data_IF_216271263499
#
_entry.id   IF_216271263499
#
_cell.length_a   1.000
_cell.length_b   1.000
_cell.length_c   1.000
_cell.angle_alpha   90.00
_cell.angle_beta   90.00
_cell.angle_gamma   90.00
#
_symmetry.space_group_name_H-M   'P 1'
#
loop_
_entity.id
_entity.type
_entity.pdbx_description
1 polymer ?
#
# COMPACT_ATOMS: atom_id res chain seq x y z
N UNK A 1 -26.60 27.89 -12.00
CA UNK A 1 -27.00 26.17 -12.28
C UNK A 1 -27.50 26.09 -13.54
N UNK A 2 -26.73 25.98 -14.78
CA UNK A 2 -27.16 25.84 -16.01
C UNK A 2 -28.56 24.53 -15.42
N UNK A 3 -29.74 24.68 -15.75
CA UNK A 3 -30.54 23.28 -16.02
C UNK A 3 -30.46 23.43 -17.51
N UNK A 4 -30.22 21.85 -18.06
CA UNK A 4 -29.91 21.34 -19.24
C UNK A 4 -31.33 21.24 -19.47
N UNK A 5 -32.42 21.94 -19.45
CA UNK A 5 -33.52 21.25 -20.31
C UNK A 5 -34.10 20.97 -21.57
N UNK A 6 -34.28 20.19 -21.96
CA UNK A 6 -34.54 19.22 -23.52
C UNK A 6 -35.57 20.26 -23.72
N UNK A 7 -35.20 20.45 -25.16
CA UNK A 7 -36.43 21.40 -26.54
C UNK A 7 -37.68 20.66 -25.66
N UNK A 8 -37.93 19.34 -25.63
CA UNK A 8 -39.59 18.71 -25.41
C UNK A 8 -39.60 19.05 -24.06
N UNK A 9 -38.77 18.90 -23.14
CA UNK A 9 -39.64 19.83 -21.56
C UNK A 9 -39.91 20.97 -21.78
N UNK A 10 -38.93 21.95 -22.37
CA UNK A 10 -39.43 23.85 -22.92
C UNK A 10 -40.87 23.33 -23.12
N UNK A 11 -41.25 22.84 -23.95
CA UNK A 11 -42.54 22.65 -24.81
C UNK A 11 -43.40 21.70 -23.72
N UNK A 12 -43.26 21.44 -23.13
CA UNK A 12 -43.40 20.08 -22.16
C UNK A 12 -44.67 19.37 -22.80
N UNK A 13 -43.98 18.60 -23.86
CA UNK A 13 -44.32 17.97 -24.59
C UNK A 13 -43.50 16.33 -24.60
N UNK A 14 -44.27 15.04 -24.91
CA UNK A 14 -43.31 13.98 -25.20
C UNK A 14 -42.39 14.05 -25.90
N UNK A 15 -41.09 13.36 -25.85
CA UNK A 15 -39.90 12.83 -26.98
C UNK A 15 -40.40 12.24 -28.45
N UNK A 16 -42.10 11.81 -28.02
CA UNK A 16 -42.60 11.05 -28.97
C UNK A 16 -43.90 12.12 -29.51
N UNK A 17 -43.98 12.60 -29.33
CA UNK A 17 -45.32 13.53 -29.81
C UNK A 17 -45.01 13.79 -31.22
N UNK A 18 -46.29 14.03 -31.83
CA UNK A 18 -46.62 14.38 -33.25
C UNK A 18 -46.13 16.11 -33.11
N UNK A 19 -46.26 16.47 -34.61
CA UNK A 19 -45.60 18.06 -35.18
C UNK A 19 -47.13 18.82 -34.77
N UNK A 20 -48.43 18.24 -34.99
CA UNK A 20 -49.63 19.12 -34.05
C UNK A 20 -49.75 19.30 -33.24
N UNK A 21 -49.23 18.46 -32.25
CA UNK A 21 -48.99 18.28 -30.76
C UNK A 21 -48.06 19.54 -30.05
N UNK A 22 -46.75 19.71 -30.82
CA UNK A 22 -45.53 20.61 -30.78
C UNK A 22 -46.35 22.16 -30.94
N UNK A 23 -46.67 22.01 -32.31
CA UNK A 23 -47.18 23.05 -32.82
C UNK A 23 -48.47 23.85 -31.73
N UNK A 24 -49.31 22.49 -30.94
CA UNK A 24 -50.25 23.27 -30.16
C UNK A 24 -49.65 23.61 -28.51
N UNK A 25 -48.56 22.85 -28.45
CA UNK A 25 -48.08 23.31 -27.07
C UNK A 25 -47.26 24.72 -27.28
N UNK A 26 -46.81 24.76 -28.23
CA UNK A 26 -46.28 26.49 -28.58
C UNK A 26 -47.49 27.19 -28.52
N UNK A 27 -48.38 27.11 -29.26
CA UNK A 27 -49.08 28.27 -29.32
C UNK A 27 -50.19 28.24 -27.96
N UNK A 28 -50.30 26.94 -27.34
CA UNK A 28 -50.73 27.43 -25.58
C UNK A 28 -49.70 28.37 -25.00
N UNK A 29 -48.73 27.91 -24.44
CA UNK A 29 -47.43 27.94 -24.26
C UNK A 29 -47.34 29.76 -24.50
N UNK A 30 -46.80 29.94 -25.56
CA UNK A 30 -47.29 31.86 -25.96
C UNK A 30 -48.24 32.63 -25.34
N UNK A 31 -49.06 31.88 -25.17
CA UNK A 31 -50.77 32.73 -25.02
C UNK A 31 -50.16 33.12 -23.75
N UNK A 32 -49.71 32.01 -22.66
CA UNK A 32 -49.79 32.09 -21.86
C UNK A 32 -48.60 32.75 -20.85
N UNK A 33 -47.91 33.10 -21.77
CA UNK A 33 -46.47 33.41 -21.71
C UNK A 33 -46.20 35.38 -22.11
N UNK A 34 -46.92 35.34 -23.22
CA UNK A 34 -47.16 36.81 -23.61
C UNK A 34 -47.04 37.87 -22.91
N UNK A 35 -46.53 38.73 -23.14
CA UNK A 35 -46.02 40.11 -22.48
C UNK A 35 -47.40 40.92 -22.14
N UNK A 36 -48.28 40.82 -22.90
CA UNK A 36 -49.41 41.49 -22.70
C UNK A 36 -50.69 40.07 -22.66
N UNK A 37 -50.31 39.15 -21.54
CA UNK A 37 -51.16 38.24 -20.95
C UNK A 37 -51.38 38.67 -19.60
N UNK A 38 -52.63 38.89 -19.69
CA UNK A 38 -53.76 39.32 -18.04
C UNK A 38 -53.52 38.74 -16.96
N UNK A 39 -52.36 37.15 -17.21
CA UNK A 39 -52.49 35.91 -16.24
C UNK A 39 -51.38 36.31 -15.29
N UNK A 40 -50.63 37.73 -15.58
CA UNK A 40 -49.78 37.83 -14.18
C UNK A 40 -48.07 36.67 -14.23
N UNK A 41 -48.25 35.91 -15.32
CA UNK A 41 -47.16 35.10 -15.86
C UNK A 41 -46.00 35.60 -16.92
N UNK A 42 -45.82 36.76 -16.85
CA UNK A 42 -45.22 37.14 -18.02
C UNK A 42 -43.80 37.14 -17.90
N UNK A 43 -43.00 35.72 -18.44
CA UNK A 43 -41.63 35.87 -18.67
C UNK A 43 -40.73 35.49 -19.89
N UNK A 44 -40.54 37.15 -20.01
CA UNK A 44 -39.47 37.38 -21.25
C UNK A 44 -38.59 36.41 -21.32
N UNK A 45 -37.90 35.35 -20.59
CA UNK A 45 -37.02 34.47 -20.72
C UNK A 45 -37.38 33.03 -21.11
N UNK A 46 -38.69 32.82 -20.54
CA UNK A 46 -39.70 31.96 -20.49
C UNK A 46 -39.96 31.71 -21.93
N UNK A 47 -40.60 32.72 -22.96
CA UNK A 47 -40.42 33.06 -24.02
C UNK A 47 -39.60 32.96 -24.68
N UNK A 48 -38.41 33.37 -24.70
CA UNK A 48 -37.03 33.49 -26.01
C UNK A 48 -36.95 31.94 -25.64
N UNK A 49 -36.94 30.64 -24.37
CA UNK A 49 -36.71 29.66 -24.34
C UNK A 49 -37.81 28.50 -25.19
N UNK A 50 -39.12 28.95 -25.58
CA UNK A 50 -39.88 28.49 -25.90
C UNK A 50 -40.05 28.64 -27.52
N UNK A 51 -39.62 29.89 -27.83
CA UNK A 51 -39.10 30.22 -29.17
C UNK A 51 -38.21 29.00 -29.62
N UNK A 52 -36.78 29.13 -29.03
CA UNK A 52 -35.78 28.69 -29.26
C UNK A 52 -35.70 27.38 -29.79
N UNK A 53 -36.96 26.19 -28.56
CA UNK A 53 -37.52 25.21 -28.35
C UNK A 53 -38.05 24.61 -29.69
N UNK A 54 -39.09 25.95 -30.17
CA UNK A 54 -40.21 25.44 -31.56
C UNK A 54 -39.32 25.98 -32.53
N UNK A 55 -38.57 26.63 -33.10
CA UNK A 55 -37.25 26.27 -33.71
C UNK A 55 -37.15 25.16 -34.65
N UNK A 56 -36.34 24.68 -33.07
CA UNK A 56 -35.68 23.19 -33.34
C UNK A 56 -36.73 22.22 -33.92
N UNK A 57 -38.32 22.16 -32.87
CA UNK A 57 -38.69 21.01 -32.93
C UNK A 57 -40.09 21.05 -33.82
N UNK A 58 -40.56 22.17 -34.30
CA UNK A 58 -41.58 22.65 -34.93
C UNK A 58 -41.22 22.15 -36.31
N UNK A 59 -39.92 21.92 -36.97
CA UNK A 59 -39.70 21.57 -38.45
C UNK A 59 -38.96 20.16 -38.15
N UNK A 60 -39.86 19.11 -39.54
CA UNK A 60 -39.37 18.10 -39.18
C UNK A 60 -37.61 17.36 -39.16
N UNK A 61 -37.35 17.96 -40.03
CA UNK A 61 -35.47 17.87 -40.53
C UNK A 61 -34.72 18.60 -39.06
N UNK A 62 -34.99 19.86 -38.57
CA UNK A 62 -34.62 19.82 -37.41
C UNK A 62 -34.89 18.98 -36.40
N UNK A 63 -35.97 18.71 -35.90
CA UNK A 63 -36.41 17.97 -35.10
C UNK A 63 -35.34 16.59 -35.40
N UNK A 64 -35.51 15.70 -36.42
CA UNK A 64 -35.17 14.79 -36.61
C UNK A 64 -33.10 15.13 -36.51
N UNK A 65 -32.23 16.02 -36.96
CA UNK A 65 -31.53 16.18 -36.64
C UNK A 65 -31.25 16.67 -35.18
N UNK A 66 -32.10 16.98 -34.06
CA UNK A 66 -31.51 16.99 -32.48
C UNK A 66 -31.46 16.16 -32.12
N UNK A 67 -32.75 14.71 -32.67
CA UNK A 67 -33.09 13.70 -31.85
C UNK A 67 -31.60 12.70 -32.28
N UNK A 68 -31.47 12.84 -33.43
CA UNK A 68 -29.85 12.30 -33.83
C UNK A 68 -29.01 12.95 -32.88
N UNK A 69 -28.65 13.96 -32.69
CA UNK A 69 -27.86 14.43 -31.68
C UNK A 69 -27.60 13.99 -30.41
N UNK A 70 -29.10 13.94 -29.73
CA UNK A 70 -29.31 13.33 -28.64
C UNK A 70 -29.14 11.82 -28.51
N UNK A 71 -29.58 11.24 -29.34
CA UNK A 71 -28.65 9.51 -29.25
C UNK A 71 -27.19 9.55 -29.57
N UNK A 72 -26.63 10.15 -30.25
CA UNK A 72 -25.39 10.27 -30.14
C UNK A 72 -24.77 10.74 -28.85
N UNK A 73 -25.28 11.77 -28.18
CA UNK A 73 -25.05 12.04 -27.03
C UNK A 73 -25.05 11.15 -25.56
N UNK A 74 -26.19 10.63 -25.73
CA UNK A 74 -26.35 9.19 -25.10
C UNK A 74 -25.74 8.14 -24.94
N UNK A 75 -25.45 8.21 -26.23
CA UNK A 75 -24.53 6.88 -26.67
C UNK A 75 -22.88 7.03 -25.83
N UNK A 76 -22.32 8.20 -26.47
CA UNK A 76 -20.79 8.69 -26.05
C UNK A 76 -20.95 8.98 -24.38
N UNK A 77 -21.98 9.60 -23.59
CA UNK A 77 -21.92 9.35 -21.80
C UNK A 77 -22.11 7.92 -21.28
N UNK A 78 -23.02 7.17 -22.35
CA UNK A 78 -22.74 5.79 -21.80
C UNK A 78 -21.58 5.15 -21.89
N UNK A 79 -20.84 5.31 -23.14
CA UNK A 79 -19.29 5.20 -23.41
C UNK A 79 -18.44 5.14 -22.27
N UNK A 80 -18.60 6.27 -22.17
CA UNK A 80 -17.94 7.29 -21.17
C UNK A 80 -17.57 6.61 -19.84
N UNK A 81 -18.96 6.08 -19.57
CA UNK A 81 -19.11 5.60 -17.94
C UNK A 81 -19.07 4.12 -18.13
N UNK A 82 -18.84 3.52 -19.21
CA UNK A 82 -18.37 2.26 -18.98
C UNK A 82 -17.02 2.17 -19.15
N UNK A 83 -16.52 2.95 -19.78
CA UNK A 83 -15.07 3.03 -19.97
C UNK A 83 -14.42 3.13 -18.54
N UNK A 84 -14.94 4.23 -17.22
CA UNK A 84 -14.38 4.78 -16.47
C UNK A 84 -14.94 4.18 -15.42
N UNK A 85 -16.16 3.11 -15.41
CA UNK A 85 -16.24 1.57 -14.37
C UNK A 85 -15.07 1.13 -14.69
N UNK A 86 -15.24 0.64 -15.88
CA UNK A 86 -13.97 -0.82 -16.51
C UNK A 86 -12.81 -0.37 -15.84
N UNK A 87 -12.34 1.27 -15.78
CA UNK A 87 -11.04 1.56 -15.31
C UNK A 87 -10.69 1.96 -13.93
N UNK A 88 -11.95 1.93 -13.20
CA UNK A 88 -12.18 2.12 -11.83
C UNK A 88 -11.59 0.67 -10.97
N UNK A 89 -12.29 -0.57 -11.73
CA UNK A 89 -12.33 -1.70 -11.77
C UNK A 89 -11.09 -2.23 -11.49
N UNK A 90 -10.13 -2.25 -12.59
CA UNK A 90 -8.88 -2.78 -13.17
C UNK A 90 -7.76 -2.04 -12.45
N UNK A 91 -7.87 -0.38 -11.81
CA UNK A 91 -7.21 -0.02 -10.76
C UNK A 91 -7.30 -1.00 -9.41
N UNK A 92 -8.83 -0.75 -8.73
CA UNK A 92 -9.30 -1.49 -7.69
C UNK A 92 -7.81 -3.02 -7.56
N UNK A 93 -8.64 -3.89 -9.11
CA UNK A 93 -7.57 -5.07 -8.87
C UNK A 93 -6.05 -5.29 -8.83
N UNK A 94 -5.91 -4.08 -9.52
CA UNK A 94 -4.08 -3.98 -9.37
C UNK A 94 -3.62 -3.05 -8.19
N UNK A 95 -3.84 -2.81 -7.39
CA UNK A 95 -3.95 -2.52 -5.96
C UNK A 95 -3.97 -3.74 -5.17
N UNK A 96 -5.49 -4.50 -5.22
CA UNK A 96 -5.24 -5.94 -4.53
C UNK A 96 -3.92 -6.77 -4.82
N UNK A 97 -3.73 -6.85 -5.90
CA UNK A 97 -2.91 -7.67 -6.41
C UNK A 97 -1.83 -7.00 -5.80
N UNK A 98 -1.34 -5.97 -5.93
CA UNK A 98 0.70 -5.06 -5.32
C UNK A 98 0.19 -5.42 -3.75
N UNK A 99 -0.95 -5.59 -3.24
CA UNK A 99 -0.97 -5.87 -1.53
C UNK A 99 -1.00 -7.01 -1.37
N UNK A 100 -1.39 -8.26 -2.00
CA UNK A 100 -1.39 -9.21 -1.87
C UNK A 100 0.41 -10.20 -2.02
N UNK A 101 0.82 -9.40 -2.94
CA UNK A 101 2.21 -9.51 -3.66
C UNK A 101 3.09 -9.23 -2.37
N UNK A 102 2.89 -8.13 -1.37
CA UNK A 102 3.80 -7.66 -0.64
C UNK A 102 3.45 -8.16 1.05
N UNK A 103 2.20 -8.61 1.08
CA UNK A 103 2.17 -10.01 2.21
C UNK A 103 2.46 -10.92 2.03
N UNK A 104 2.53 -11.70 0.49
CA UNK A 104 3.38 -12.73 0.33
C UNK A 104 4.67 -12.89 0.94
N UNK A 105 5.55 -11.66 -0.05
CA UNK A 105 6.70 -11.19 0.06
C UNK A 105 7.48 -11.31 1.78
N UNK A 106 6.42 -10.67 2.50
CA UNK A 106 6.84 -10.52 3.99
C UNK A 106 6.62 -11.69 4.93
N UNK A 107 5.62 -12.55 4.08
CA UNK A 107 5.54 -14.13 4.77
C UNK A 107 6.78 -15.11 4.33
N UNK A 108 7.76 -14.95 3.26
CA UNK A 108 8.39 -15.74 2.32
C UNK A 108 9.68 -14.95 3.01
N UNK A 109 10.36 -13.43 3.55
CA UNK A 109 11.09 -13.32 4.31
C UNK A 109 10.99 -13.61 5.53
N UNK A 110 9.92 -13.70 6.25
CA UNK A 110 9.69 -13.83 7.37
C UNK A 110 10.11 -15.29 7.75
N UNK A 111 9.90 -16.42 6.70
CA UNK A 111 9.92 -18.37 6.80
C UNK A 111 11.52 -18.74 6.39
N UNK A 112 11.77 -17.66 5.20
CA UNK A 112 13.38 -18.30 4.85
C UNK A 112 14.55 -17.80 5.20
N UNK A 113 14.35 -15.83 6.06
CA UNK A 113 15.15 -15.17 6.26
C UNK A 113 15.09 -15.01 8.07
N UNK A 114 14.20 -14.46 8.39
CA UNK A 114 13.99 -14.32 9.76
C UNK A 114 14.02 -15.29 10.76
N UNK A 115 13.11 -16.47 10.87
CA UNK A 115 13.41 -17.85 11.24
C UNK A 115 14.77 -18.45 11.69
N UNK A 116 15.20 -18.63 10.47
CA UNK A 116 16.26 -19.02 10.76
C UNK A 116 17.63 -18.39 11.47
N UNK A 117 17.51 -17.04 11.12
CA UNK A 117 18.47 -16.35 11.60
C UNK A 117 18.15 -15.86 12.75
N UNK A 118 17.35 -15.84 13.32
CA UNK A 118 16.73 -15.79 14.93
C UNK A 118 16.97 -16.82 15.50
N UNK A 119 16.66 -18.40 15.10
CA UNK A 119 17.56 -19.90 15.54
C UNK A 119 19.01 -19.74 15.93
N UNK A 120 19.94 -18.96 15.05
CA UNK A 120 20.92 -18.87 14.66
C UNK A 120 21.48 -18.16 15.77
N UNK A 121 21.04 -16.71 16.01
CA UNK A 121 21.04 -15.77 16.90
C UNK A 121 20.95 -16.17 18.51
N UNK A 122 19.83 -16.84 18.86
CA UNK A 122 18.88 -17.18 19.79
C UNK A 122 20.56 -18.10 20.53
N UNK A 123 20.95 -19.19 19.43
CA UNK A 123 21.73 -20.23 20.27
C UNK A 123 23.03 -19.63 20.20
N UNK A 124 23.69 -19.13 19.87
CA UNK A 124 24.99 -18.01 20.31
C UNK A 124 24.86 -17.15 21.38
N UNK A 125 23.76 -16.94 21.62
CA UNK A 125 23.42 -15.73 22.28
C UNK A 125 23.31 -16.47 23.69
N UNK A 126 22.68 -17.76 23.89
CA UNK A 126 22.03 -18.37 25.16
C UNK A 126 23.46 -19.53 25.51
N UNK A 127 24.41 -19.41 25.13
CA UNK A 127 25.33 -20.29 25.28
C UNK A 127 26.76 -19.65 25.78
N UNK A 128 26.97 -18.56 25.46
CA UNK A 128 28.26 -17.75 26.25
C UNK A 128 28.25 -18.02 27.48
N UNK A 129 27.93 -17.34 28.37
CA UNK A 129 27.46 -17.29 30.10
C UNK A 129 28.12 -18.77 30.63
N UNK A 130 27.47 -19.97 29.95
CA UNK A 130 27.96 -21.35 30.65
C UNK A 130 29.12 -21.30 30.02
N UNK A 131 30.07 -21.27 29.08
CA UNK A 131 31.37 -21.04 28.51
C UNK A 131 32.15 -20.25 29.56
N UNK A 132 31.88 -19.02 29.64
CA UNK A 132 32.78 -17.89 30.51
C UNK A 132 32.34 -18.59 32.31
N UNK A 133 31.51 -19.63 32.41
CA UNK A 133 31.56 -20.20 34.22
C UNK A 133 32.30 -21.49 33.90
N UNK A 134 32.54 -22.15 32.60
CA UNK A 134 33.34 -23.08 32.96
C UNK A 134 34.80 -22.76 32.58
N UNK A 135 35.05 -21.76 32.16
CA UNK A 135 36.40 -21.28 31.67
C UNK A 135 36.78 -20.61 33.27
N UNK A 136 36.06 -19.69 33.65
CA UNK A 136 36.58 -19.00 35.22
C UNK A 136 37.09 -20.04 36.38
N UNK A 137 36.39 -21.49 35.97
CA UNK A 137 37.18 -22.30 36.92
C UNK A 137 38.73 -22.65 36.72
N UNK A 138 39.17 -22.63 36.03
CA UNK A 138 40.77 -22.60 35.80
C UNK A 138 41.33 -22.07 34.87
N UNK A 139 41.59 -20.51 34.73
CA UNK A 139 41.64 -19.81 33.22
C UNK A 139 42.70 -19.89 32.48
N UNK A 140 43.80 -21.02 33.58
CA UNK A 140 45.01 -21.43 32.70
C UNK A 140 45.33 -22.81 32.09
N UNK A 141 44.13 -23.28 32.28
CA UNK A 141 44.18 -24.89 31.73
C UNK A 141 43.55 -24.89 30.53
N UNK A 142 44.59 -25.82 30.11
CA UNK A 142 44.61 -25.89 28.42
C UNK A 142 43.88 -26.22 27.70
N UNK A 143 43.20 -27.56 28.56
CA UNK A 143 42.01 -27.94 27.91
C UNK A 143 40.84 -26.88 27.95
N UNK A 144 40.52 -26.51 28.93
CA UNK A 144 39.36 -25.36 29.55
C UNK A 144 39.56 -24.06 28.05
N UNK A 145 41.00 -23.58 27.76
CA UNK A 145 41.19 -23.07 26.11
C UNK A 145 40.70 -23.11 25.26
N UNK A 146 41.12 -24.37 25.18
CA UNK A 146 40.98 -25.67 24.32
C UNK A 146 39.13 -25.59 23.43
N UNK A 147 38.67 -26.17 24.86
CA UNK A 147 37.36 -26.02 24.61
C UNK A 147 36.63 -24.50 24.01
N UNK A 148 36.79 -23.69 25.26
CA UNK A 148 36.55 -22.27 24.86
C UNK A 148 36.83 -21.42 22.89
N UNK A 149 37.85 -21.84 22.55
CA UNK A 149 38.17 -21.49 21.07
C UNK A 149 37.60 -22.27 20.24
N UNK A 150 37.44 -23.55 20.50
CA UNK A 150 36.36 -24.41 19.50
C UNK A 150 35.01 -24.37 19.68
N UNK A 151 34.45 -23.32 21.07
CA UNK A 151 33.12 -22.63 21.24
C UNK A 151 32.97 -21.35 20.15
N UNK A 152 33.90 -20.75 20.45
CA UNK A 152 33.93 -19.61 19.65
C UNK A 152 33.78 -19.75 18.12
N UNK A 153 34.78 -20.82 17.69
CA UNK A 153 35.23 -21.35 16.18
C UNK A 153 33.45 -21.85 15.36
N UNK A 154 32.73 -22.50 16.50
CA UNK A 154 31.20 -22.78 16.42
C UNK A 154 30.27 -22.06 16.10
N UNK A 155 30.67 -20.69 16.78
CA UNK A 155 29.89 -19.49 16.91
C UNK A 155 29.82 -18.69 16.05
N UNK A 156 31.25 -18.79 15.18
CA UNK A 156 31.51 -17.72 13.65
C UNK A 156 30.76 -18.72 12.79
N UNK A 157 31.21 -19.81 12.94
CA UNK A 157 30.50 -21.04 11.73
C UNK A 157 28.84 -20.00 11.54
N UNK A 158 28.39 -20.77 12.91
CA UNK A 158 26.80 -20.36 13.10
C UNK A 158 26.12 -18.39 12.81
N UNK A 159 27.58 -17.46 13.04
CA UNK A 159 27.41 -16.21 12.76
C UNK A 159 27.29 -15.85 11.14
N UNK A 160 28.21 -16.90 10.64
CA UNK A 160 28.51 -16.48 9.18
C UNK A 160 27.17 -17.28 8.59
N UNK A 161 26.63 -18.40 8.52
CA UNK A 161 25.79 -18.87 8.14
C UNK A 161 24.46 -17.65 8.13
N UNK A 162 24.45 -17.20 9.54
CA UNK A 162 23.23 -16.12 9.68
C UNK A 162 23.06 -15.12 8.87
N UNK A 163 24.47 -14.23 8.81
CA UNK A 163 24.61 -13.43 7.98
C UNK A 163 24.78 -13.82 6.55
N UNK A 164 25.28 -15.26 6.17
CA UNK A 164 24.26 -15.17 4.57
C UNK A 164 23.03 -15.47 4.52
N UNK A 165 22.23 -15.88 5.59
CA UNK A 165 21.27 -16.41 4.96
C UNK A 165 20.31 -14.37 5.36
N UNK A 166 20.24 -13.64 6.41
CA UNK A 166 19.85 -12.76 6.07
C UNK A 166 20.40 -11.86 4.72
N UNK A 167 21.92 -11.95 3.87
CA UNK A 167 21.07 -11.58 3.11
C UNK A 167 21.27 -12.32 1.49
N UNK A 168 20.11 -13.07 2.16
CA UNK A 168 20.07 -13.80 0.89
C UNK A 168 18.42 -13.49 -0.05
N UNK A 169 17.86 -12.77 0.61
CA UNK A 169 16.69 -12.04 0.31
C UNK A 169 16.89 -10.56 0.28
N UNK A 170 16.12 -9.94 -0.39
CA UNK A 170 16.02 -8.09 0.10
C UNK A 170 15.06 -7.78 1.35
N UNK A 171 15.31 -6.99 1.93
CA UNK A 171 14.59 -6.26 3.17
C UNK A 171 13.33 -5.97 2.66
N UNK A 172 12.28 -6.23 3.19
CA UNK A 172 10.78 -5.63 3.17
C UNK A 172 10.39 -4.75 3.70
N UNK A 173 10.18 -3.41 2.85
CA UNK A 173 10.15 -1.99 4.01
C UNK A 173 9.52 -1.87 5.28
N UNK A 174 8.44 -2.68 5.46
CA UNK A 174 7.46 -2.81 6.45
C UNK A 174 8.31 -3.57 7.54
N UNK A 175 9.27 -4.39 7.37
CA UNK A 175 10.17 -4.27 8.28
C UNK A 175 11.71 -4.34 8.11
N UNK A 176 11.31 -2.99 7.98
CA UNK A 176 13.23 -2.40 7.75
C UNK A 176 13.94 -2.64 9.05
N UNK A 177 12.98 -1.95 10.53
CA UNK A 177 12.99 -1.95 11.62
C UNK A 177 14.00 -3.12 12.35
N UNK A 178 12.96 -4.33 12.00
CA UNK A 178 13.48 -5.43 12.54
C UNK A 178 14.62 -6.03 11.36
N UNK A 179 14.97 -5.65 10.46
CA UNK A 179 15.97 -5.79 10.03
C UNK A 179 17.42 -5.33 9.91
N UNK A 180 16.97 -3.60 10.24
CA UNK A 180 18.00 -3.51 10.98
C UNK A 180 18.54 -3.59 12.43
N UNK A 181 17.77 -3.91 13.52
CA UNK A 181 18.27 -4.76 14.36
C UNK A 181 18.88 -6.08 14.33
N UNK A 182 18.03 -6.72 13.44
CA UNK A 182 18.94 -7.98 13.40
C UNK A 182 20.57 -7.72 12.69
N UNK A 183 20.47 -6.70 12.15
CA UNK A 183 22.01 -6.46 11.00
C UNK A 183 23.14 -5.78 12.53
N UNK A 184 22.35 -5.10 13.41
CA UNK A 184 23.27 -4.42 14.65
C UNK A 184 23.68 -5.32 15.35
N UNK A 185 22.16 -6.34 15.38
CA UNK A 185 22.70 -7.65 16.36
C UNK A 185 23.94 -8.30 16.10
N UNK A 186 24.18 -9.05 14.95
CA UNK A 186 25.03 -10.04 13.88
C UNK A 186 26.22 -8.86 14.27
N UNK A 187 26.11 -7.78 13.97
CA UNK A 187 27.63 -7.22 13.81
C UNK A 187 28.22 -7.45 15.83
N UNK A 188 27.49 -6.46 16.63
CA UNK A 188 28.13 -6.68 18.11
C UNK A 188 27.98 -8.45 18.28
N UNK A 189 27.61 -9.32 17.78
CA UNK A 189 28.09 -10.45 18.11
C UNK A 189 29.36 -11.07 17.40
N UNK A 190 29.74 -10.23 16.26
CA UNK A 190 30.60 -10.59 15.29
C UNK A 190 32.44 -10.25 16.06
N UNK A 191 31.99 -8.44 16.56
CA UNK A 191 32.64 -7.86 17.38
C UNK A 191 33.10 -8.15 18.69
N UNK A 192 32.06 -9.16 19.40
CA UNK A 192 32.43 -9.51 20.41
C UNK A 192 32.94 -10.97 20.59
N UNK A 193 32.77 -11.49 19.52
CA UNK A 193 34.06 -13.11 19.14
C UNK A 193 35.02 -12.64 18.94
N UNK A 194 35.36 -11.44 18.52
CA UNK A 194 36.58 -11.14 18.44
C UNK A 194 37.65 -10.97 19.20
N UNK A 195 36.60 -9.72 20.03
CA UNK A 195 37.14 -9.87 21.53
C UNK A 195 37.57 -10.72 22.11
N UNK A 196 36.85 -12.02 22.76
CA UNK A 196 36.86 -13.31 23.22
C UNK A 196 38.04 -14.00 22.44
N UNK A 197 37.91 -13.80 21.69
CA UNK A 197 39.57 -14.57 20.92
C UNK A 197 40.66 -13.63 21.35
N UNK A 198 40.67 -13.34 21.75
CA UNK A 198 42.29 -12.43 22.04
C UNK A 198 42.10 -12.33 23.50
N UNK A 199 41.31 -13.17 24.62
CA UNK A 199 41.62 -13.65 26.19
C UNK A 199 42.87 -14.56 26.49
N UNK A 200 42.25 -15.98 25.58
CA UNK A 200 43.31 -17.08 25.61
C UNK A 200 44.77 -16.93 25.07
N UNK A 201 44.78 -15.60 24.22
CA UNK A 201 46.17 -15.24 23.72
C UNK A 201 46.67 -14.36 24.44
N UNK A 202 46.07 -13.33 25.70
CA UNK A 202 46.98 -12.48 26.58
C UNK A 202 46.44 -12.40 27.97
N UNK A 203 45.75 -13.72 28.41
CA UNK A 203 45.02 -13.58 29.90
C UNK A 203 44.31 -12.32 30.37
N UNK A 204 44.04 -11.07 29.86
CA UNK A 204 43.29 -10.27 29.91
C UNK A 204 42.14 -10.02 30.30
N UNK A 205 41.38 -9.89 31.28
CA UNK A 205 39.92 -10.10 31.59
C UNK A 205 39.64 -9.08 30.68
N UNK A 206 40.07 -7.83 30.28
CA UNK A 206 39.42 -6.77 30.01
C UNK A 206 38.48 -7.10 28.35
N UNK A 207 39.23 -7.95 28.04
CA UNK A 207 38.35 -8.64 26.50
C UNK A 207 37.66 -9.71 26.92
N UNK A 208 37.93 -10.87 28.15
CA UNK A 208 36.32 -11.20 28.55
C UNK A 208 35.10 -10.19 28.62
N UNK A 209 35.44 -9.18 29.20
CA UNK A 209 34.44 -7.92 29.44
C UNK A 209 33.96 -7.65 28.73
N UNK A 210 34.60 -6.57 27.62
CA UNK A 210 34.13 -6.54 26.47
C UNK A 210 33.35 -7.32 25.59
N UNK A 211 33.73 -8.32 25.33
CA UNK A 211 32.92 -9.32 24.70
C UNK A 211 31.43 -9.98 25.42
N UNK A 212 31.30 -9.85 26.88
CA UNK A 212 30.59 -10.24 26.95
C UNK A 212 29.40 -8.78 27.27
N UNK A 213 29.66 -7.40 27.16
CA UNK A 213 29.03 -6.47 27.28
C UNK A 213 28.29 -6.75 25.24
N UNK A 214 29.61 -6.83 24.32
CA UNK A 214 28.84 -6.80 22.61
C UNK A 214 27.86 -7.57 22.95
N UNK A 215 27.47 -8.74 23.45
CA UNK A 215 26.71 -9.93 23.29
C UNK A 215 25.35 -9.34 24.42
N UNK A 216 25.51 -8.94 25.23
CA UNK A 216 24.47 -7.98 25.82
C UNK A 216 23.95 -7.29 25.33
N UNK A 217 24.41 -5.93 24.51
CA UNK A 217 24.15 -5.75 23.56
C UNK A 217 23.41 -6.22 22.51
N UNK A 218 24.58 -7.14 22.17
CA UNK A 218 23.57 -8.16 21.03
C UNK A 218 22.01 -8.28 21.59
N UNK A 219 21.98 -9.03 22.54
CA UNK A 219 20.94 -9.65 23.00
C UNK A 219 19.58 -8.64 23.46
N UNK A 220 19.97 -7.37 23.89
CA UNK A 220 18.71 -6.10 23.26
C UNK A 220 18.14 -6.40 22.13
N UNK A 221 19.33 -6.16 21.04
CA UNK A 221 19.19 -5.87 19.55
C UNK A 221 18.20 -6.84 18.90
N UNK A 222 18.33 -8.30 19.60
CA UNK A 222 17.29 -9.24 18.73
C UNK A 222 16.30 -9.26 19.79
N UNK A 223 15.95 -8.80 21.06
CA UNK A 223 14.73 -8.60 21.81
C UNK A 223 13.88 -7.67 20.73
N UNK A 224 14.46 -6.55 20.24
CA UNK A 224 14.29 -5.57 19.66
C UNK A 224 13.48 -5.72 18.46
N UNK A 225 14.29 -6.68 17.72
CA UNK A 225 14.34 -7.43 16.69
C UNK A 225 12.66 -8.27 16.53
N UNK A 226 12.44 -9.14 17.76
CA UNK A 226 11.38 -10.04 18.10
C UNK A 226 10.42 -9.32 18.29
N UNK A 227 10.11 -8.30 18.71
CA UNK A 227 9.03 -7.22 19.21
C UNK A 227 8.62 -6.57 17.93
N UNK A 228 9.87 -6.43 16.99
CA UNK A 228 9.28 -5.53 15.73
C UNK A 228 8.63 -6.08 14.71
N UNK A 229 9.17 -7.53 15.00
CA UNK A 229 8.23 -8.69 14.33
C UNK A 229 6.77 -9.65 14.21
N UNK A 230 6.90 -9.08 16.07
CA UNK A 230 5.55 -9.48 16.69
C UNK A 230 4.63 -8.93 16.63
N UNK A 231 4.64 -7.59 15.60
CA UNK A 231 3.86 -6.38 15.47
C UNK A 231 3.06 -7.30 14.17
N UNK A 232 3.36 -8.08 13.44
CA UNK A 232 2.89 -8.95 11.99
C UNK A 232 2.62 -10.41 11.92
N UNK A 233 2.91 -10.86 13.54
CA UNK A 233 2.69 -12.13 13.55
C UNK A 233 1.40 -12.18 14.61
#
# INVERSE_FOLDING_TARGET
MADKTNHYETLKVSPNASQAEIKQAYRRLVKMFHPDSNQGTSDPEHIVRINAAYEVLGDFQNRQNYDQSLRQRSQKTASDRQQRTAAAGQRYQATRQTGRDADEQIEEWLHLVYQPVNRLIFRILNSLKAQIEKLAADPFDDVLLEEFQDYLNTCRDELKQAQMTFHSLPNPPSLARAAAHLYYCLNQIGDGLDELEYFPLNYDESYLHAGQEMFRTATQLHWEAQESVGMYV
#
